data_IF_990246851516
#
_entry.id   IF_990246851516
#
_cell.length_a   1.000
_cell.length_b   1.000
_cell.length_c   1.000
_cell.angle_alpha   90.00
_cell.angle_beta   90.00
_cell.angle_gamma   90.00
#
_symmetry.space_group_name_H-M   'P 1'
#
loop_
_entity.id
_entity.type
_entity.pdbx_description
1 polymer ?
#
# COMPACT_ATOMS: atom_id res chain seq x y z
N UNK A 1 -35.12 -59.11 5.59
CA UNK A 1 -35.10 -57.12 6.17
C UNK A 1 -33.28 -57.89 5.97
N UNK A 2 -32.22 -56.93 5.65
CA UNK A 2 -30.84 -56.91 5.74
C UNK A 2 -30.52 -56.27 7.50
N UNK A 3 -29.85 -57.12 8.27
CA UNK A 3 -29.24 -57.20 9.64
C UNK A 3 -27.41 -56.26 9.57
N UNK A 4 -27.11 -55.92 10.23
CA UNK A 4 -26.06 -55.49 10.34
C UNK A 4 -25.41 -56.20 12.00
N UNK A 5 -24.27 -56.35 12.42
CA UNK A 5 -24.00 -56.46 13.63
C UNK A 5 -23.64 -55.01 14.39
N UNK A 6 -24.18 -54.53 15.60
CA UNK A 6 -24.38 -53.95 16.55
C UNK A 6 -23.05 -53.05 16.78
N UNK A 7 -21.77 -53.72 16.57
CA UNK A 7 -20.17 -53.31 16.30
C UNK A 7 -20.30 -52.08 15.41
N UNK A 8 -21.10 -53.37 14.11
CA UNK A 8 -20.78 -52.12 12.84
C UNK A 8 -21.18 -51.10 12.94
N UNK A 9 -22.71 -51.10 13.52
CA UNK A 9 -23.97 -50.45 13.62
C UNK A 9 -23.15 -48.98 14.05
N UNK A 10 -22.40 -49.01 15.31
CA UNK A 10 -22.14 -48.31 16.44
C UNK A 10 -20.82 -47.69 15.59
N UNK A 11 -19.80 -48.52 15.16
CA UNK A 11 -19.15 -47.87 14.07
C UNK A 11 -19.50 -46.86 13.29
N UNK A 12 -20.52 -47.10 12.48
CA UNK A 12 -21.19 -45.75 11.73
C UNK A 12 -21.46 -44.61 12.46
N UNK A 13 -22.11 -44.40 13.57
CA UNK A 13 -22.74 -43.64 14.01
C UNK A 13 -21.92 -42.96 14.67
N UNK A 14 -20.23 -43.43 15.41
CA UNK A 14 -19.20 -42.81 15.85
C UNK A 14 -18.83 -42.08 14.71
N UNK A 15 -18.25 -42.37 13.63
CA UNK A 15 -17.94 -42.19 12.22
C UNK A 15 -18.91 -40.53 11.97
N UNK A 16 -20.12 -40.64 11.59
CA UNK A 16 -21.34 -39.36 11.52
C UNK A 16 -21.06 -38.77 12.59
N UNK A 17 -20.90 -38.79 14.30
CA UNK A 17 -20.65 -38.12 15.01
C UNK A 17 -19.62 -37.66 15.27
N UNK A 18 -18.34 -37.99 14.64
CA UNK A 18 -17.22 -37.10 14.20
C UNK A 18 -17.23 -36.21 13.07
N UNK A 19 -17.72 -36.44 12.20
CA UNK A 19 -18.24 -35.79 10.92
C UNK A 19 -18.34 -34.64 11.72
N UNK A 20 -19.29 -34.71 12.55
CA UNK A 20 -20.50 -33.49 13.12
C UNK A 20 -19.76 -32.61 13.93
N UNK A 21 -18.62 -33.08 14.51
CA UNK A 21 -17.33 -32.49 15.66
C UNK A 21 -16.37 -31.68 14.92
N UNK A 22 -16.13 -32.24 13.92
CA UNK A 22 -14.79 -31.67 12.68
C UNK A 22 -15.67 -30.43 12.18
N UNK A 23 -16.82 -30.87 11.85
CA UNK A 23 -17.46 -29.76 11.38
C UNK A 23 -17.78 -28.71 12.06
N UNK A 24 -18.06 -28.89 13.41
CA UNK A 24 -18.07 -28.06 14.12
C UNK A 24 -16.90 -27.14 14.73
N UNK A 25 -15.90 -27.71 14.49
CA UNK A 25 -14.50 -27.26 14.88
C UNK A 25 -13.43 -26.64 14.24
N UNK A 26 -13.59 -26.96 12.80
CA UNK A 26 -13.49 -25.88 11.52
C UNK A 26 -13.94 -24.75 11.87
N UNK A 27 -15.05 -24.28 11.89
CA UNK A 27 -15.73 -22.94 12.16
C UNK A 27 -15.37 -22.62 13.81
N UNK A 28 -15.34 -22.96 14.66
CA UNK A 28 -14.98 -22.72 16.55
C UNK A 28 -13.32 -22.15 16.26
N UNK A 29 -12.61 -23.25 15.33
CA UNK A 29 -11.12 -22.70 15.28
C UNK A 29 -10.89 -21.26 14.53
N UNK A 30 -12.16 -20.43 13.95
CA UNK A 30 -11.93 -19.21 13.41
C UNK A 30 -12.54 -18.41 14.32
N UNK A 31 -12.86 -18.44 15.49
CA UNK A 31 -13.72 -17.61 16.49
C UNK A 31 -12.47 -17.36 17.52
N UNK A 32 -12.00 -18.71 17.55
CA UNK A 32 -10.75 -18.57 18.66
C UNK A 32 -9.32 -18.45 18.40
N UNK A 33 -9.52 -18.07 16.75
CA UNK A 33 -8.60 -17.62 15.90
C UNK A 33 -8.56 -15.72 16.29
N UNK A 34 -9.87 -15.88 16.24
CA UNK A 34 -10.31 -14.27 16.24
C UNK A 34 -10.64 -13.69 17.49
N UNK A 35 -10.84 -14.54 18.90
CA UNK A 35 -10.40 -14.20 19.93
C UNK A 35 -9.36 -13.94 20.43
N UNK A 36 -7.93 -14.59 19.99
CA UNK A 36 -6.56 -14.64 20.45
C UNK A 36 -6.11 -13.08 19.51
N UNK A 37 -7.00 -13.10 18.40
CA UNK A 37 -6.07 -11.66 17.66
C UNK A 37 -6.39 -10.58 18.46
N UNK A 38 -7.65 -10.71 18.88
CA UNK A 38 -8.06 -9.29 19.75
C UNK A 38 -7.77 -9.41 21.42
N UNK A 39 -7.45 -10.83 21.99
CA UNK A 39 -7.81 -10.97 23.29
C UNK A 39 -8.71 -10.80 23.85
N UNK A 40 -10.17 -11.09 23.03
CA UNK A 40 -11.18 -11.28 23.36
C UNK A 40 -12.07 -12.09 24.60
N UNK A 41 -12.92 -12.03 25.39
CA UNK A 41 -13.00 -12.60 26.82
C UNK A 41 -14.06 -14.22 26.13
N UNK A 42 -13.95 -15.15 27.16
CA UNK A 42 -14.73 -15.89 26.44
C UNK A 42 -16.29 -15.72 27.01
N UNK A 43 -16.57 -14.75 27.89
CA UNK A 43 -18.06 -14.22 27.27
C UNK A 43 -18.10 -13.51 26.50
N UNK A 44 -19.10 -13.69 25.68
CA UNK A 44 -19.52 -13.25 24.13
C UNK A 44 -20.10 -11.36 24.44
N UNK A 45 -20.59 -11.67 25.26
CA UNK A 45 -21.45 -10.24 25.85
C UNK A 45 -20.58 -8.85 25.76
N UNK A 46 -19.34 -9.32 26.17
CA UNK A 46 -18.23 -8.52 26.33
C UNK A 46 -16.97 -8.44 25.04
N UNK A 47 -17.69 -9.17 23.86
CA UNK A 47 -16.89 -8.65 22.22
C UNK A 47 -16.54 -7.39 21.80
N UNK A 48 -18.12 -7.12 22.07
CA UNK A 48 -18.00 -5.93 20.96
C UNK A 48 -17.39 -4.73 21.51
N UNK A 49 -17.36 -4.00 23.50
CA UNK A 49 -16.40 -3.60 23.82
C UNK A 49 -15.09 -3.63 23.49
N UNK A 50 -14.54 -4.88 23.96
CA UNK A 50 -13.62 -5.08 23.85
C UNK A 50 -12.79 -5.04 22.27
N UNK A 51 -13.26 -5.73 21.62
CA UNK A 51 -13.01 -5.40 20.02
C UNK A 51 -12.54 -3.66 19.44
N UNK A 52 -13.74 -3.11 20.10
CA UNK A 52 -13.78 -1.78 19.81
C UNK A 52 -12.60 -1.08 20.53
N UNK A 53 -12.42 -1.57 21.79
CA UNK A 53 -11.42 -0.85 22.45
C UNK A 53 -10.15 -1.36 21.60
N UNK A 54 -9.63 -2.30 21.33
CA UNK A 54 -8.38 -2.60 20.96
C UNK A 54 -8.24 -1.95 19.03
N UNK A 55 -9.01 -2.08 18.44
CA UNK A 55 -9.13 -1.15 17.70
C UNK A 55 -8.86 0.40 17.64
N UNK A 56 -9.75 1.05 18.74
CA UNK A 56 -9.09 2.14 18.79
C UNK A 56 -7.84 2.78 19.32
N UNK A 57 -7.56 1.49 20.07
CA UNK A 57 -5.95 1.96 20.62
C UNK A 57 -5.24 2.00 19.47
N UNK A 58 -5.11 0.67 18.22
CA UNK A 58 -4.49 0.89 17.51
C UNK A 58 -4.64 1.75 16.34
N UNK A 59 -5.55 2.50 16.52
CA UNK A 59 -5.85 3.60 15.88
C UNK A 59 -4.81 4.50 16.51
N UNK A 60 -4.99 4.85 17.61
CA UNK A 60 -4.26 5.93 18.28
C UNK A 60 -2.80 5.71 18.17
N UNK A 61 -2.52 4.61 18.73
CA UNK A 61 -0.90 4.33 17.79
C UNK A 61 -0.59 4.39 16.00
N UNK A 62 -1.33 4.28 15.25
CA UNK A 62 -1.20 4.74 13.71
C UNK A 62 -1.43 6.06 13.65
N UNK A 63 -2.39 6.91 14.43
CA UNK A 63 -2.42 8.49 14.39
C UNK A 63 -1.14 9.23 14.96
N UNK A 64 -0.70 8.63 15.89
CA UNK A 64 0.40 9.11 16.67
C UNK A 64 1.67 8.49 15.79
N UNK A 65 1.98 7.78 15.44
CA UNK A 65 2.99 7.21 14.42
C UNK A 65 3.08 8.51 12.91
N UNK A 66 1.96 8.34 12.76
CA UNK A 66 1.84 9.36 11.71
C UNK A 66 1.74 10.89 11.58
N UNK A 67 1.32 11.25 12.93
CA UNK A 67 1.69 12.49 13.86
C UNK A 67 3.60 12.83 13.27
N UNK A 68 4.19 12.10 14.64
CA UNK A 68 5.67 11.92 14.34
C UNK A 68 6.75 11.90 12.85
N UNK A 69 5.62 11.08 12.47
CA UNK A 69 6.48 10.86 11.02
C UNK A 69 6.45 12.10 10.13
N UNK A 70 5.56 12.82 10.02
CA UNK A 70 5.24 14.11 9.41
C UNK A 70 6.14 15.01 10.17
N UNK A 71 6.17 15.50 11.65
CA UNK A 71 7.00 16.35 11.84
C UNK A 71 8.53 15.62 11.83
N UNK A 72 8.65 14.61 11.69
CA UNK A 72 9.71 13.98 11.25
C UNK A 72 10.43 14.64 10.03
N UNK A 73 9.88 14.81 9.06
CA UNK A 73 10.03 14.87 7.55
C UNK A 73 9.94 16.37 7.81
N UNK A 74 9.10 17.26 7.74
CA UNK A 74 9.35 18.96 8.18
C UNK A 74 9.98 18.99 8.61
N UNK A 75 10.90 18.67 9.48
CA UNK A 75 12.06 18.95 10.61
C UNK A 75 13.28 18.67 9.89
N UNK A 76 13.35 17.32 9.10
CA UNK A 76 14.71 16.84 8.42
C UNK A 76 14.54 17.83 6.85
N UNK A 77 12.92 18.49 6.20
CA UNK A 77 13.09 19.35 5.30
C UNK A 77 13.81 20.75 5.53
N UNK A 78 13.68 21.07 7.18
CA UNK A 78 13.92 22.61 7.52
C UNK A 78 15.37 22.24 7.90
N UNK A 79 16.02 21.20 8.05
CA UNK A 79 17.11 21.27 9.08
C UNK A 79 18.21 21.39 7.96
N UNK A 80 18.10 19.87 7.13
CA UNK A 80 19.01 19.67 5.62
C UNK A 80 19.12 20.37 4.85
N UNK A 81 17.75 21.04 4.34
CA UNK A 81 17.77 21.99 3.19
C UNK A 81 17.19 23.36 2.94
N UNK A 82 16.72 23.48 4.48
CA UNK A 82 16.17 25.20 5.04
C UNK A 82 17.26 26.02 5.93
N UNK A 83 18.51 25.57 5.83
CA UNK A 83 19.12 26.06 6.58
C UNK A 83 18.74 26.48 8.18
N UNK A 84 18.04 24.98 8.65
CA UNK A 84 17.48 25.42 9.83
C UNK A 84 16.12 26.12 9.78
N UNK A 85 15.42 26.58 9.16
CA UNK A 85 14.47 26.96 9.13
C UNK A 85 14.29 28.54 9.98
N UNK A 86 15.68 29.08 9.51
CA UNK A 86 15.52 31.08 9.81
C UNK A 86 14.37 31.75 9.41
N UNK A 87 14.50 31.76 7.95
CA UNK A 87 13.56 32.47 6.83
C UNK A 87 12.24 31.84 6.47
N UNK A 88 12.06 30.60 7.13
CA UNK A 88 10.63 29.76 7.02
C UNK A 88 9.49 30.73 7.67
N UNK A 89 8.73 30.90 6.62
CA UNK A 89 7.25 31.67 7.11
C UNK A 89 6.43 30.78 6.93
N UNK A 90 4.88 31.26 7.46
CA UNK A 90 3.56 30.65 7.27
C UNK A 90 3.28 30.24 5.17
N UNK A 91 4.23 30.88 4.68
CA UNK A 91 3.92 30.84 3.06
C UNK A 91 5.41 30.69 2.03
N UNK A 92 6.28 30.63 2.80
CA UNK A 92 7.73 30.57 2.71
C UNK A 92 8.18 28.90 3.23
N UNK A 93 8.99 28.56 2.42
CA UNK A 93 9.34 27.43 2.28
C UNK A 93 11.23 27.22 1.81
N UNK A 94 12.27 27.63 2.47
CA UNK A 94 13.39 27.28 2.12
C UNK A 94 13.54 26.00 0.92
N UNK A 95 13.87 25.03 1.95
CA UNK A 95 13.70 23.98 1.61
C UNK A 95 12.97 23.42 -0.04
N UNK A 96 11.35 24.07 -0.20
CA UNK A 96 11.18 23.76 -1.04
C UNK A 96 11.50 25.16 -2.53
N UNK A 97 12.22 26.31 -1.92
CA UNK A 97 13.11 27.16 -3.14
C UNK A 97 14.21 26.36 -3.60
N UNK A 98 14.38 25.75 -2.44
CA UNK A 98 15.98 24.91 -3.00
C UNK A 98 15.85 23.99 -3.97
N UNK A 99 14.61 23.05 -3.85
CA UNK A 99 14.29 22.22 -4.93
C UNK A 99 13.61 22.65 -6.01
N UNK A 100 12.78 23.64 -5.59
CA UNK A 100 12.58 24.97 -7.02
C UNK A 100 13.51 25.16 -7.88
N UNK A 101 14.26 25.40 -7.46
CA UNK A 101 16.02 26.31 -7.51
C UNK A 101 16.61 25.11 -8.41
N UNK A 102 16.71 23.60 -7.89
CA UNK A 102 17.67 22.99 -8.59
C UNK A 102 16.76 22.52 -9.60
N UNK A 103 15.66 22.37 -9.61
CA UNK A 103 14.65 21.54 -10.86
C UNK A 103 15.11 22.38 -11.99
N UNK A 104 14.99 23.99 -11.84
CA UNK A 104 14.43 24.86 -12.65
C UNK A 104 16.19 24.47 -13.41
N UNK A 105 17.34 24.71 -13.00
CA UNK A 105 18.53 24.70 -12.68
C UNK A 105 18.90 23.53 -13.90
N UNK A 106 19.19 22.03 -13.59
CA UNK A 106 18.82 21.58 -13.91
C UNK A 106 18.26 21.34 -15.53
N UNK A 107 16.59 21.61 -15.70
CA UNK A 107 15.79 21.58 -16.82
C UNK A 107 16.86 22.65 -17.83
N UNK A 108 17.15 23.71 -17.38
CA UNK A 108 17.70 24.96 -18.40
C UNK A 108 19.05 24.63 -18.48
N UNK A 109 20.05 24.31 -17.60
CA UNK A 109 20.86 23.55 -18.43
C UNK A 109 20.85 22.24 -19.24
N UNK A 110 20.22 21.31 -19.58
CA UNK A 110 19.66 20.43 -20.05
C UNK A 110 19.20 21.14 -21.78
N UNK A 111 18.07 21.95 -21.42
CA UNK A 111 17.86 22.99 -22.53
C UNK A 111 19.04 23.40 -23.56
N UNK A 112 19.62 24.30 -22.59
CA UNK A 112 21.34 24.16 -23.12
C UNK A 112 22.06 23.62 -23.66
N UNK A 113 21.88 22.62 -23.35
CA UNK A 113 22.84 21.16 -23.75
C UNK A 113 22.47 20.82 -25.22
N UNK A 114 20.90 20.87 -25.42
CA UNK A 114 20.02 20.46 -26.39
C UNK A 114 20.50 21.58 -27.60
N UNK A 115 20.31 22.66 -27.20
CA UNK A 115 20.13 23.91 -28.00
C UNK A 115 21.82 23.95 -28.86
N UNK A 116 22.94 23.56 -27.98
CA UNK A 116 24.21 23.73 -28.40
C UNK A 116 24.91 22.39 -29.34
N UNK A 117 24.01 21.21 -29.05
CA UNK A 117 24.21 20.23 -29.65
C UNK A 117 23.46 20.16 -30.88
N UNK A 118 22.29 20.87 -31.01
CA UNK A 118 21.53 21.20 -32.70
C UNK A 118 22.42 22.23 -33.79
N UNK A 119 23.09 22.82 -32.48
CA UNK A 119 23.53 24.05 -33.52
C UNK A 119 24.78 23.76 -33.78
N UNK A 120 25.82 22.73 -33.22
CA UNK A 120 27.21 21.91 -33.30
C UNK A 120 26.50 20.83 -34.76
N UNK A 121 25.48 20.26 -34.77
CA UNK A 121 25.30 19.82 -36.21
C UNK A 121 25.07 20.86 -37.10
N UNK A 122 24.22 21.84 -37.09
CA UNK A 122 23.75 22.63 -38.24
C UNK A 122 25.00 22.78 -39.27
N UNK A 123 26.04 23.55 -37.76
CA UNK A 123 27.06 24.17 -38.32
C UNK A 123 28.27 23.06 -39.12
N UNK A 124 28.36 21.90 -37.84
CA UNK A 124 29.58 21.10 -38.81
C UNK A 124 28.63 20.65 -40.06
N UNK A 125 27.22 20.44 -40.48
CA UNK A 125 26.93 20.08 -41.34
C UNK A 125 27.47 21.06 -42.65
N UNK A 126 27.00 22.36 -42.48
CA UNK A 126 27.52 23.61 -43.27
C UNK A 126 28.74 23.38 -43.51
N UNK A 127 29.42 23.24 -42.24
CA UNK A 127 31.55 23.94 -43.24
C UNK A 127 31.91 22.39 -43.45
N UNK A 128 31.40 21.16 -43.36
CA UNK A 128 31.86 20.07 -44.16
C UNK A 128 31.62 19.97 -45.29
N UNK A 129 30.03 20.63 -45.69
CA UNK A 129 29.65 20.74 -47.39
C UNK A 129 30.23 21.49 -48.15
N UNK A 130 30.64 23.21 -47.49
CA UNK A 130 31.87 23.79 -47.73
C UNK A 130 33.38 23.14 -47.98
N UNK A 131 34.13 22.30 -47.47
CA UNK A 131 34.95 21.74 -47.62
C UNK A 131 35.67 22.24 -46.65
N UNK A 132 35.80 23.29 -45.86
CA UNK A 132 36.35 24.41 -45.03
C UNK A 132 36.63 24.16 -43.19
N UNK A 133 35.77 22.41 -43.23
CA UNK A 133 36.48 21.91 -41.78
C UNK A 133 37.68 21.58 -41.77
N UNK A 134 39.04 21.21 -40.80
CA UNK A 134 39.94 20.45 -40.72
C UNK A 134 39.48 18.62 -40.60
N UNK A 135 40.53 18.40 -41.20
CA UNK A 135 40.09 16.41 -40.97
C UNK A 135 40.44 15.82 -40.24
N UNK A 136 40.76 17.09 -39.14
CA UNK A 136 40.49 16.38 -37.18
C UNK A 136 39.40 16.63 -36.71
N UNK A 137 38.58 17.96 -37.13
CA UNK A 137 37.47 18.38 -36.57
C UNK A 137 36.40 17.43 -37.44
N UNK A 138 36.59 16.93 -38.49
CA UNK A 138 35.46 15.96 -38.71
C UNK A 138 35.66 14.87 -38.33
N UNK A 139 36.64 14.27 -38.01
CA UNK A 139 36.98 13.09 -37.46
C UNK A 139 36.02 13.29 -36.00
N UNK A 140 36.99 14.05 -35.18
CA UNK A 140 36.45 14.29 -33.86
C UNK A 140 34.66 14.41 -34.00
N UNK A 141 34.33 15.43 -34.39
CA UNK A 141 32.87 15.26 -34.60
C UNK A 141 31.94 13.92 -34.67
N UNK A 142 32.40 12.93 -35.94
CA UNK A 142 31.66 12.23 -36.37
C UNK A 142 31.86 10.85 -35.14
N UNK A 143 33.17 10.93 -34.20
CA UNK A 143 33.14 10.12 -33.28
C UNK A 143 32.61 10.46 -32.07
N UNK A 144 32.29 11.64 -31.82
CA UNK A 144 31.52 11.76 -30.39
C UNK A 144 30.31 12.11 -30.63
N UNK A 145 29.70 12.35 -31.94
CA UNK A 145 28.30 12.85 -32.06
C UNK A 145 27.40 11.89 -31.54
N UNK A 146 27.51 10.64 -32.15
CA UNK A 146 26.74 9.29 -30.99
C UNK A 146 26.63 9.58 -29.79
N UNK A 147 28.05 9.27 -29.20
CA UNK A 147 27.56 9.41 -27.59
C UNK A 147 26.87 10.82 -26.99
N UNK A 148 27.17 11.55 -27.64
CA UNK A 148 26.28 13.26 -27.59
C UNK A 148 24.72 12.89 -28.12
N UNK A 149 24.40 12.52 -28.93
CA UNK A 149 22.71 12.30 -29.14
C UNK A 149 22.16 11.00 -28.17
N UNK A 150 23.32 9.98 -27.71
CA UNK A 150 22.67 9.25 -26.97
C UNK A 150 22.74 9.77 -25.37
N UNK A 151 23.71 10.02 -25.09
CA UNK A 151 23.41 11.64 -23.66
C UNK A 151 22.47 11.99 -23.81
N UNK A 152 21.77 12.88 -24.85
CA UNK A 152 20.81 13.91 -25.38
C UNK A 152 19.03 12.19 -24.83
N UNK A 153 19.45 11.87 -25.36
CA UNK A 153 18.20 11.02 -25.10
C UNK A 153 18.41 10.20 -23.68
N UNK A 154 18.78 10.12 -22.77
CA UNK A 154 19.07 9.40 -21.71
C UNK A 154 18.61 10.80 -20.78
N UNK A 155 19.06 11.70 -20.99
CA UNK A 155 18.90 13.09 -20.28
C UNK A 155 17.62 13.53 -20.67
N UNK A 156 16.80 13.39 -21.61
CA UNK A 156 15.46 13.78 -21.69
C UNK A 156 14.43 12.66 -21.02
N UNK A 157 14.81 11.32 -20.74
CA UNK A 157 14.04 10.37 -20.02
C UNK A 157 14.37 10.88 -18.53
N UNK A 158 15.71 11.39 -18.04
CA UNK A 158 15.69 11.40 -16.51
C UNK A 158 14.69 12.58 -16.43
N UNK A 159 15.32 13.83 -17.43
CA UNK A 159 13.82 15.32 -17.31
C UNK A 159 12.70 14.11 -16.82
N UNK A 160 12.09 13.71 -17.90
CA UNK A 160 10.65 13.36 -17.74
C UNK A 160 10.27 12.49 -16.43
N UNK A 161 11.23 11.53 -15.76
CA UNK A 161 11.28 10.80 -14.31
C UNK A 161 11.14 12.06 -13.57
N UNK A 162 11.99 12.87 -13.80
CA UNK A 162 11.94 14.36 -12.21
C UNK A 162 10.56 14.69 -12.54
N UNK A 163 10.31 15.46 -13.72
CA UNK A 163 8.78 16.28 -13.62
C UNK A 163 7.72 15.12 -13.61
N UNK A 164 7.86 13.91 -13.31
CA UNK A 164 6.84 12.56 -12.95
C UNK A 164 6.69 12.68 -11.79
N UNK A 165 7.81 12.44 -11.27
CA UNK A 165 8.14 12.49 -9.31
C UNK A 165 8.15 13.84 -8.57
N UNK A 166 8.05 14.86 -9.76
CA UNK A 166 7.89 16.58 -9.28
C UNK A 166 6.25 16.13 -9.12
N UNK A 167 5.29 16.48 -10.15
CA UNK A 167 3.77 16.24 -10.11
C UNK A 167 3.47 15.04 -9.47
N UNK A 168 3.65 14.12 -9.21
CA UNK A 168 3.38 13.02 -8.05
C UNK A 168 3.08 13.55 -6.69
N UNK A 169 4.28 14.49 -6.46
CA UNK A 169 4.86 14.33 -4.97
C UNK A 169 4.52 16.44 -4.73
N UNK A 170 4.26 16.97 -5.61
CA UNK A 170 4.03 18.42 -5.57
C UNK A 170 3.17 18.71 -4.42
N UNK A 171 1.99 18.38 -4.28
CA UNK A 171 1.02 18.63 -3.77
C UNK A 171 1.43 18.17 -1.93
N UNK A 172 1.88 16.78 -1.56
CA UNK A 172 2.31 16.56 -0.57
C UNK A 172 3.58 17.53 0.70
N UNK A 173 4.74 17.37 -0.98
CA UNK A 173 5.80 18.44 -0.69
C UNK A 173 5.64 19.73 0.08
N UNK A 174 4.21 20.24 -0.61
CA UNK A 174 4.14 22.06 -0.07
C UNK A 174 3.25 21.77 0.80
N UNK A 175 2.61 20.63 1.50
CA UNK A 175 1.97 20.25 2.66
C UNK A 175 3.01 20.24 3.94
N UNK A 176 4.14 19.03 3.68
CA UNK A 176 5.17 18.89 5.15
C UNK A 176 6.20 20.20 4.88
N UNK A 177 6.46 20.91 3.74
CA UNK A 177 7.22 21.79 3.71
C UNK A 177 6.62 23.45 5.16
N UNK A 178 5.65 23.41 4.69
CA UNK A 178 5.17 24.65 4.87
C UNK A 178 3.99 24.33 6.26
N UNK A 179 5.02 24.68 7.52
CA UNK A 179 4.60 24.64 9.11
C UNK A 179 2.70 24.78 9.26
N UNK A 180 2.41 25.76 8.50
CA UNK A 180 0.80 26.28 8.62
C UNK A 180 -0.05 24.95 7.86
N UNK A 181 0.12 24.41 7.28
CA UNK A 181 -0.80 23.33 6.63
C UNK A 181 0.29 21.76 6.81
N UNK A 182 1.13 21.47 7.52
CA UNK A 182 1.42 20.36 8.52
C UNK A 182 0.54 20.28 9.49
N UNK A 183 0.53 22.13 10.42
CA UNK A 183 -0.43 21.80 11.63
C UNK A 183 -1.92 21.67 10.99
N UNK A 184 -2.35 22.40 10.19
CA UNK A 184 -3.76 21.71 9.65
C UNK A 184 -4.29 20.65 9.38
N UNK A 185 -2.70 19.22 8.82
CA UNK A 185 -3.03 18.19 8.78
C UNK A 185 -2.82 17.45 10.24
N UNK A 186 -2.19 17.84 10.83
CA UNK A 186 -2.38 17.35 12.59
C UNK A 186 -3.53 17.85 13.10
N UNK A 187 -3.86 18.44 12.66
CA UNK A 187 -5.51 19.24 13.71
C UNK A 187 -6.88 18.49 12.79
N UNK A 188 -6.47 17.90 11.85
CA UNK A 188 -7.25 17.36 11.09
C UNK A 188 -7.05 15.38 11.89
N UNK A 189 -5.81 15.05 11.94
CA UNK A 189 -5.77 13.65 12.16
C UNK A 189 -6.12 13.91 13.85
N UNK A 190 -6.19 14.91 14.63
CA UNK A 190 -6.43 14.84 16.18
C UNK A 190 -7.89 14.41 16.12
N UNK A 191 -8.85 15.55 14.76
CA UNK A 191 -10.17 15.85 15.04
C UNK A 191 -11.01 13.96 14.12
N UNK A 192 -10.53 13.56 13.15
CA UNK A 192 -10.55 12.45 12.55
C UNK A 192 -10.39 11.02 12.88
N UNK A 193 -10.50 11.22 13.91
CA UNK A 193 -10.75 9.63 15.02
C UNK A 193 -11.78 8.72 14.83
N UNK A 194 -10.78 7.37 15.08
CA UNK A 194 -11.97 6.82 15.01
C UNK A 194 -12.54 6.36 16.58
N UNK A 195 -13.56 6.45 17.26
CA UNK A 195 -14.15 6.49 18.44
C UNK A 195 -14.30 4.83 18.30
N UNK A 196 -14.67 4.86 19.94
CA UNK A 196 -14.99 3.47 20.35
C UNK A 196 -16.32 3.38 19.73
N UNK A 197 -17.36 4.00 19.86
CA UNK A 197 -18.80 4.00 19.46
C UNK A 197 -19.13 3.94 18.52
N UNK A 198 -18.63 4.46 17.43
CA UNK A 198 -18.58 3.98 16.13
C UNK A 198 -18.48 2.69 15.96
N UNK A 199 -17.09 2.09 15.82
CA UNK A 199 -16.55 0.63 15.70
C UNK A 199 -17.38 -0.28 16.56
N UNK A 200 -18.36 0.00 18.01
CA UNK A 200 -19.02 -0.72 18.45
C UNK A 200 -20.17 -0.85 17.83
N UNK A 201 -20.24 0.06 17.32
CA UNK A 201 -22.18 0.25 16.30
C UNK A 201 -21.98 -0.48 14.78
N UNK A 202 -21.06 -0.47 14.51
CA UNK A 202 -20.71 -1.70 13.48
C UNK A 202 -20.19 -3.17 13.73
N UNK A 203 -19.35 -2.97 14.75
CA UNK A 203 -19.07 -4.38 14.95
C UNK A 203 -20.28 -5.17 15.53
N UNK A 204 -21.37 -4.70 16.35
CA UNK A 204 -21.90 -5.25 17.48
C UNK A 204 -22.75 -6.76 16.83
N UNK A 205 -23.34 -5.85 15.36
CA UNK A 205 -24.50 -6.93 14.49
C UNK A 205 -23.55 -7.99 14.36
N UNK A 206 -22.33 -8.39 13.91
CA UNK A 206 -21.32 -9.09 13.10
C UNK A 206 -20.89 -10.28 14.63
N UNK A 207 -20.68 -9.45 15.72
CA UNK A 207 -20.29 -10.12 16.59
C UNK A 207 -21.46 -10.82 17.58
N UNK A 208 -22.36 -10.43 17.19
CA UNK A 208 -23.73 -11.00 17.76
C UNK A 208 -24.10 -12.29 16.90
N UNK A 209 -23.60 -12.36 15.84
CA UNK A 209 -24.55 -13.01 14.66
C UNK A 209 -23.29 -14.45 15.14
N UNK A 210 -21.89 -14.13 15.18
CA UNK A 210 -20.69 -15.05 15.56
C UNK A 210 -20.98 -15.57 17.09
N UNK A 211 -21.65 -14.89 18.43
CA UNK A 211 -21.96 -15.42 19.45
C UNK A 211 -22.96 -16.68 19.06
N UNK A 212 -24.29 -16.08 18.30
CA UNK A 212 -25.43 -16.94 18.23
C UNK A 212 -24.98 -18.27 17.72
N UNK A 213 -24.06 -18.15 16.72
CA UNK A 213 -23.61 -19.33 16.21
C UNK A 213 -22.63 -20.14 16.39
N UNK A 214 -22.17 -19.67 17.33
CA UNK A 214 -21.28 -20.01 18.62
C UNK A 214 -22.11 -21.56 19.33
N UNK A 215 -22.77 -20.79 20.08
CA UNK A 215 -23.53 -21.38 21.16
C UNK A 215 -24.70 -22.55 20.14
N UNK A 216 -25.51 -21.96 18.88
CA UNK A 216 -26.28 -22.37 18.21
C UNK A 216 -25.10 -23.96 18.04
N UNK A 217 -23.94 -24.01 17.70
CA UNK A 217 -23.30 -25.34 17.26
C UNK A 217 -22.83 -26.04 18.80
N UNK A 218 -23.18 -25.25 20.28
CA UNK A 218 -22.76 -25.79 21.61
C UNK A 218 -23.83 -26.13 21.31
N UNK A 219 -24.99 -26.03 21.30
CA UNK A 219 -25.98 -27.66 21.14
C UNK A 219 -26.25 -28.52 20.20
N UNK A 220 -26.11 -28.04 19.28
CA UNK A 220 -25.64 -29.46 17.92
C UNK A 220 -24.58 -30.47 18.85
N UNK A 221 -23.42 -29.82 19.36
CA UNK A 221 -22.70 -30.59 19.81
C UNK A 221 -23.14 -31.35 21.18
N UNK A 222 -24.06 -31.02 21.53
CA UNK A 222 -24.65 -31.73 23.36
C UNK A 222 -25.72 -32.55 22.83
N UNK A 223 -25.97 -32.44 21.35
CA UNK A 223 -27.43 -32.95 20.83
C UNK A 223 -26.57 -34.53 19.92
N UNK A 224 -25.68 -34.11 19.11
CA UNK A 224 -24.89 -35.25 18.96
C UNK A 224 -24.34 -36.15 19.83
N UNK A 225 -23.94 -35.59 21.31
CA UNK A 225 -23.40 -36.70 22.16
C UNK A 225 -24.33 -37.68 22.60
N UNK A 226 -25.84 -36.60 23.43
CA UNK A 226 -26.24 -37.36 23.66
C UNK A 226 -27.43 -38.16 22.74
N UNK A 227 -27.73 -38.29 21.32
CA UNK A 227 -27.50 -39.24 20.32
C UNK A 227 -26.84 -40.59 20.00
N UNK A 228 -25.65 -40.46 20.31
CA UNK A 228 -24.56 -41.14 20.26
C UNK A 228 -24.80 -42.41 21.50
N UNK A 229 -24.81 -41.51 22.22
CA UNK A 229 -24.86 -42.83 23.88
C UNK A 229 -26.14 -43.25 23.68
N UNK A 230 -27.44 -42.36 23.78
CA UNK A 230 -29.06 -43.27 23.34
C UNK A 230 -28.70 -44.32 22.32
N UNK A 231 -28.28 -44.33 21.44
CA UNK A 231 -28.11 -45.09 20.12
C UNK A 231 -27.21 -46.35 20.50
N UNK A 232 -26.18 -46.28 21.12
CA UNK A 232 -25.01 -46.96 21.72
C UNK A 232 -25.48 -48.06 22.44
N UNK A 233 -26.28 -47.57 23.67
CA UNK A 233 -26.87 -48.18 25.27
C UNK A 233 -28.21 -49.10 24.26
N UNK A 234 -28.87 -48.38 23.38
CA UNK A 234 -30.37 -48.89 22.51
C UNK A 234 -29.48 -50.29 21.58
N UNK A 235 -28.46 -50.43 21.04
CA UNK A 235 -28.17 -51.11 20.35
C UNK A 235 -27.72 -52.48 21.24
N UNK A 236 -26.78 -52.25 22.04
CA UNK A 236 -26.11 -53.45 22.73
C UNK A 236 -27.29 -53.97 23.69
N UNK A 237 -28.06 -53.56 23.86
CA UNK A 237 -29.49 -54.03 24.79
C UNK A 237 -30.16 -55.13 23.51
N UNK A 238 -29.61 -55.06 22.56
CA UNK A 238 -30.99 -56.09 21.42
C UNK A 238 -29.73 -57.50 21.49
N UNK A 239 -30.88 -58.31 21.82
CA UNK A 239 -30.39 -59.60 22.75
C UNK A 239 -29.30 -60.83 21.61
N UNK A 240 -29.85 -59.98 20.16
CA UNK A 240 -29.85 -60.77 18.85
C UNK A 240 -28.13 -60.07 18.88
N UNK A 241 -27.44 -59.08 18.99
CA UNK A 241 -26.41 -58.71 18.39
C UNK A 241 -26.27 -58.11 17.37
N UNK A 242 -27.47 -57.81 16.46
CA UNK A 242 -28.02 -57.36 15.40
C UNK A 242 -29.20 -56.30 15.44
N UNK A 243 -28.68 -55.41 14.51
CA UNK A 243 -29.99 -53.71 14.20
C UNK A 243 -29.66 -53.89 12.93
N UNK A 244 -31.23 -53.83 12.64
CA UNK A 244 -32.27 -53.42 11.47
C UNK A 244 -31.10 -52.56 10.67
N UNK A 245 -31.06 -52.94 9.43
CA UNK A 245 -30.17 -51.92 8.33
C UNK A 245 -30.88 -50.79 8.50
N UNK A 246 -32.35 -50.56 8.41
CA UNK A 246 -33.16 -49.42 8.05
C UNK A 246 -33.33 -48.52 9.33
N UNK A 247 -33.27 -49.20 10.30
CA UNK A 247 -32.95 -48.34 11.96
C UNK A 247 -31.68 -47.69 11.80
N UNK A 248 -30.65 -48.39 11.57
CA UNK A 248 -29.12 -47.44 11.77
C UNK A 248 -29.49 -46.42 10.65
N UNK A 249 -30.15 -46.61 9.50
CA UNK A 249 -30.04 -45.67 8.28
C UNK A 249 -30.92 -43.96 8.66
N UNK A 250 -32.39 -45.31 9.70
CA UNK A 250 -33.20 -43.52 10.35
C UNK A 250 -32.44 -43.03 11.46
N UNK A 251 -31.73 -43.61 12.41
CA UNK A 251 -30.60 -43.09 13.14
C UNK A 251 -29.80 -42.37 12.88
N UNK A 252 -29.04 -42.70 11.13
CA UNK A 252 -27.72 -41.57 10.96
C UNK A 252 -28.23 -40.94 10.10
N UNK A 253 -29.14 -40.66 9.82
CA UNK A 253 -29.97 -39.54 9.13
C UNK A 253 -30.38 -38.20 10.14
N UNK A 254 -30.30 -38.32 11.42
CA UNK A 254 -30.44 -37.36 12.49
C UNK A 254 -29.23 -36.80 12.29
N UNK A 255 -27.41 -37.48 12.56
CA UNK A 255 -26.40 -36.95 12.31
C UNK A 255 -26.53 -35.95 10.47
N UNK A 256 -26.93 -36.49 10.25
CA UNK A 256 -26.99 -35.58 8.37
C UNK A 256 -27.62 -34.47 8.81
N UNK A 257 -28.68 -34.47 9.36
CA UNK A 257 -29.19 -33.30 9.70
C UNK A 257 -28.51 -32.18 10.48
N UNK A 258 -28.02 -32.33 11.31
CA UNK A 258 -27.35 -32.04 12.40
C UNK A 258 -25.83 -31.52 11.07
N UNK A 259 -25.06 -32.53 10.53
CA UNK A 259 -23.72 -31.46 9.84
C UNK A 259 -24.46 -30.66 9.12
N UNK A 260 -25.98 -31.02 8.20
CA UNK A 260 -26.82 -29.89 7.18
C UNK A 260 -27.13 -28.43 7.80
N UNK A 261 -27.66 -28.34 9.42
CA UNK A 261 -27.75 -27.46 10.31
C UNK A 261 -26.56 -26.85 10.50
N UNK A 262 -25.12 -27.22 10.06
CA UNK A 262 -23.94 -26.27 10.75
C UNK A 262 -23.84 -25.94 9.28
N UNK A 263 -23.70 -26.68 8.12
CA UNK A 263 -23.47 -26.16 6.49
C UNK A 263 -24.14 -24.75 6.59
N UNK A 264 -25.19 -25.02 6.72
CA UNK A 264 -26.12 -23.49 6.55
C UNK A 264 -25.30 -22.29 7.09
N UNK A 265 -24.61 -22.36 8.26
CA UNK A 265 -24.49 -21.42 9.29
C UNK A 265 -23.04 -21.21 8.59
N UNK A 266 -22.60 -21.66 7.69
CA UNK A 266 -21.22 -21.88 7.22
C UNK A 266 -21.02 -20.11 6.70
N UNK A 267 -21.94 -19.57 5.72
CA UNK A 267 -21.98 -17.93 4.47
C UNK A 267 -21.76 -17.09 5.66
N UNK A 268 -23.13 -17.13 6.93
CA UNK A 268 -22.78 -16.00 8.14
C UNK A 268 -21.59 -15.87 8.71
N UNK A 269 -21.20 -17.17 9.14
CA UNK A 269 -20.27 -17.31 9.57
C UNK A 269 -18.95 -16.75 9.35
N UNK A 270 -18.63 -16.88 7.53
CA UNK A 270 -17.55 -15.94 7.24
C UNK A 270 -17.93 -14.75 6.34
N UNK A 271 -18.90 -14.53 6.29
CA UNK A 271 -19.46 -13.03 6.10
C UNK A 271 -19.18 -12.30 7.20
N UNK A 272 -19.81 -12.61 8.24
CA UNK A 272 -19.27 -12.24 9.33
C UNK A 272 -17.41 -11.62 9.48
N UNK A 273 -17.27 -12.68 10.11
CA UNK A 273 -15.68 -12.59 9.87
C UNK A 273 -15.19 -11.39 8.87
N UNK A 274 -15.13 -11.75 7.55
CA UNK A 274 -14.73 -11.05 6.46
C UNK A 274 -15.61 -9.56 6.80
N UNK A 275 -16.22 -9.11 7.19
CA UNK A 275 -16.71 -7.86 7.83
C UNK A 275 -15.99 -7.14 8.96
N UNK A 276 -15.83 -8.07 9.66
CA UNK A 276 -14.80 -7.70 10.87
C UNK A 276 -13.51 -7.27 10.70
N UNK A 277 -13.01 -7.93 9.39
CA UNK A 277 -11.24 -8.06 9.00
C UNK A 277 -11.43 -6.17 8.37
N UNK A 278 -12.76 -6.09 7.43
CA UNK A 278 -12.75 -4.99 6.56
C UNK A 278 -12.92 -3.45 7.91
N UNK A 279 -13.63 -3.72 8.66
CA UNK A 279 -13.74 -2.67 9.39
C UNK A 279 -13.07 -2.30 10.66
N UNK A 280 -11.96 -3.78 10.69
CA UNK A 280 -10.29 -3.26 11.42
C UNK A 280 -9.34 -2.72 10.35
N UNK A 281 -9.48 -3.50 9.03
CA UNK A 281 -8.33 -3.04 7.64
C UNK A 281 -8.92 -1.15 8.15
N UNK A 282 -9.83 -0.81 7.65
CA UNK A 282 -10.80 0.57 7.50
C UNK A 282 -10.24 1.48 8.70
N UNK A 283 -10.83 0.72 10.09
CA UNK A 283 -10.43 1.51 10.92
C UNK A 283 -9.40 2.09 12.09
N UNK A 284 -8.61 0.87 11.72
CA UNK A 284 -6.93 1.41 12.06
C UNK A 284 -6.06 2.08 11.27
N UNK A 285 -6.27 2.36 10.31
CA UNK A 285 -5.86 3.17 9.15
C UNK A 285 -6.18 5.04 8.91
N UNK A 286 -7.44 4.59 9.98
CA UNK A 286 -8.27 6.31 9.45
C UNK A 286 -7.49 7.26 10.36
N UNK A 287 -7.50 8.42 9.88
CA UNK A 287 -7.91 8.71 8.40
C UNK A 287 -7.04 8.14 7.67
N UNK A 288 -7.46 7.72 6.36
CA UNK A 288 -6.23 6.97 5.30
C UNK A 288 -5.74 8.65 4.59
N UNK A 289 -6.72 9.45 4.65
CA UNK A 289 -6.19 10.72 3.93
C UNK A 289 -6.06 11.92 5.20
N UNK A 290 -5.51 13.00 4.36
CA UNK A 290 -5.37 13.92 5.41
C UNK A 290 -5.43 15.73 4.00
N UNK A 291 -6.25 16.42 4.84
CA UNK A 291 -6.56 17.85 3.86
C UNK A 291 -5.11 18.58 3.11
N UNK A 292 -5.38 18.65 1.60
CA UNK A 292 -4.46 19.22 0.95
C UNK A 292 -5.02 20.84 0.58
N UNK A 293 -4.23 21.62 -0.12
CA UNK A 293 -4.07 22.95 -0.70
C UNK A 293 -5.68 22.18 -1.93
N UNK A 294 -6.79 23.52 -1.49
CA UNK A 294 -7.77 23.31 -2.29
C UNK A 294 -8.92 22.28 -2.54
N UNK A 295 -9.48 22.17 -0.81
CA UNK A 295 -10.21 20.65 -0.57
C UNK A 295 -9.61 19.48 -1.33
N UNK A 296 -8.73 19.14 -1.98
CA UNK A 296 -8.09 17.96 -2.11
C UNK A 296 -7.91 17.37 -0.75
N UNK A 297 -8.24 15.95 -0.81
CA UNK A 297 -7.64 15.20 0.11
C UNK A 297 -6.52 14.48 -0.28
N UNK A 298 -5.39 14.30 0.49
CA UNK A 298 -4.06 13.35 -0.19
C UNK A 298 -3.68 12.16 0.78
N UNK A 299 -3.38 11.07 0.51
CA UNK A 299 -2.73 10.07 0.89
C UNK A 299 -2.13 9.96 2.10
N UNK A 300 -2.59 9.51 3.04
CA UNK A 300 -1.01 9.69 4.07
C UNK A 300 0.12 9.13 3.97
N UNK A 301 0.20 8.08 3.04
CA UNK A 301 1.14 7.21 2.61
C UNK A 301 2.42 7.82 1.59
N UNK A 302 1.42 8.76 0.94
CA UNK A 302 2.32 9.37 -0.10
C UNK A 302 2.68 10.96 0.82
N UNK A 303 2.06 11.35 1.86
CA UNK A 303 2.72 12.59 2.87
C UNK A 303 4.07 12.01 3.65
N UNK A 304 3.87 10.83 3.84
CA UNK A 304 4.64 9.97 4.42
C UNK A 304 6.06 10.16 3.62
N UNK A 305 5.47 9.11 2.63
CA UNK A 305 6.77 9.20 1.44
C UNK A 305 7.41 10.75 1.03
N UNK A 306 7.47 11.49 1.46
CA UNK A 306 7.58 12.89 0.62
C UNK A 306 9.01 13.02 0.85
N UNK A 307 9.32 12.48 1.71
CA UNK A 307 11.29 12.87 2.34
C UNK A 307 11.82 12.31 1.23
N UNK A 308 11.69 10.82 0.97
CA UNK A 308 12.56 10.21 0.14
C UNK A 308 11.99 10.74 -1.28
N UNK A 309 10.88 11.01 -1.82
CA UNK A 309 10.34 11.52 -2.75
C UNK A 309 11.50 12.85 -3.42
N UNK A 310 11.50 13.70 -2.08
CA UNK A 310 12.29 14.89 -2.13
C UNK A 310 13.66 14.90 -2.64
N UNK A 311 14.49 13.34 -1.77
CA UNK A 311 15.86 13.37 -2.02
C UNK A 311 15.82 13.07 -3.34
N UNK A 312 15.08 11.82 -4.04
CA UNK A 312 15.37 11.27 -5.38
C UNK A 312 15.20 12.38 -6.42
N UNK A 313 14.35 13.55 -6.22
CA UNK A 313 14.48 14.64 -7.18
C UNK A 313 15.65 15.23 -6.88
N UNK A 314 16.02 15.46 -5.73
CA UNK A 314 17.40 16.18 -5.32
C UNK A 314 18.44 15.61 -6.25
N UNK A 315 18.88 14.28 -5.77
CA UNK A 315 19.88 13.40 -6.35
C UNK A 315 19.50 13.14 -8.06
N UNK A 316 18.63 13.09 -8.62
CA UNK A 316 18.14 13.28 -9.99
C UNK A 316 18.55 14.54 -10.40
N UNK A 317 18.04 15.52 -10.18
CA UNK A 317 19.01 16.98 -10.63
C UNK A 317 20.11 17.50 -10.44
N UNK A 318 20.75 16.53 -9.15
CA UNK A 318 22.28 17.07 -9.04
C UNK A 318 22.93 15.95 -10.09
N UNK A 319 22.58 14.70 -10.11
CA UNK A 319 23.24 13.68 -11.65
C UNK A 319 23.21 14.44 -12.50
N UNK A 320 22.14 14.76 -13.25
CA UNK A 320 21.84 15.34 -14.30
C UNK A 320 22.67 17.07 -14.74
N UNK A 321 22.96 18.02 -13.59
CA UNK A 321 23.73 18.86 -13.35
C UNK A 321 25.43 18.27 -14.29
N UNK A 322 25.74 17.52 -13.02
CA UNK A 322 26.93 16.89 -12.75
C UNK A 322 27.42 16.03 -14.07
N UNK A 323 26.66 15.28 -14.76
CA UNK A 323 26.43 15.31 -16.53
C UNK A 323 26.65 16.34 -17.31
N UNK A 324 25.37 17.56 -17.25
CA UNK A 324 25.53 18.53 -17.96
C UNK A 324 26.57 19.40 -18.18
N UNK A 325 26.86 19.95 -17.14
CA UNK A 325 28.17 20.84 -17.21
C UNK A 325 29.43 20.71 -17.80
N UNK A 326 30.03 19.83 -17.77
CA UNK A 326 31.25 19.74 -18.46
C UNK A 326 31.21 19.52 -20.62
N UNK A 327 29.62 19.21 -20.41
CA UNK A 327 29.14 18.82 -22.17
C UNK A 327 29.00 20.08 -22.22
N UNK A 328 28.04 21.31 -21.87
CA UNK A 328 27.80 22.61 -21.75
C UNK A 328 29.41 23.12 -21.90
N UNK A 329 30.27 23.15 -21.28
CA UNK A 329 31.04 23.79 -21.36
C UNK A 329 31.85 23.66 -22.48
N UNK A 330 32.15 22.30 -22.79
CA UNK A 330 33.17 22.13 -24.02
C UNK A 330 32.34 22.51 -25.52
N UNK A 331 31.00 22.18 -25.59
CA UNK A 331 30.15 22.50 -26.51
C UNK A 331 30.37 23.88 -26.74
N UNK A 332 30.29 24.95 -25.56
CA UNK A 332 30.05 26.26 -26.28
C UNK A 332 31.51 26.95 -26.49
N UNK A 333 32.91 26.05 -26.00
CA UNK A 333 33.84 26.36 -25.97
C UNK A 333 34.22 26.19 -27.90
N UNK A 334 33.98 25.00 -28.32
CA UNK A 334 33.93 24.34 -29.59
C UNK A 334 33.43 25.31 -30.22
N UNK A 335 31.75 26.04 -30.60
CA UNK A 335 30.93 26.04 -30.77
C UNK A 335 31.74 28.04 -31.24
N UNK A 336 32.21 28.07 -30.39
CA UNK A 336 32.66 29.93 -30.63
C UNK A 336 33.56 29.13 -31.27
N UNK A 337 34.81 28.57 -31.90
CA UNK A 337 35.93 28.52 -32.73
C UNK A 337 34.99 28.14 -33.92
N UNK A 338 34.54 27.05 -34.48
CA UNK A 338 33.39 27.29 -35.45
C UNK A 338 32.60 28.31 -35.84
N UNK A 339 32.18 29.17 -35.38
CA UNK A 339 31.49 30.11 -35.44
C UNK A 339 32.78 31.67 -35.94
N UNK A 340 34.30 31.18 -35.75
CA UNK A 340 34.75 31.80 -35.80
C UNK A 340 35.37 32.08 -36.98
N UNK A 341 35.41 30.61 -37.27
CA UNK A 341 35.74 29.92 -38.64
C UNK A 341 34.50 30.13 -40.05
N UNK A 342 33.22 30.02 -39.39
CA UNK A 342 32.65 30.32 -40.71
C UNK A 342 31.84 31.93 -40.71
N UNK A 343 32.38 32.63 -40.03
CA UNK A 343 32.56 34.01 -40.14
C UNK A 343 33.34 34.67 -41.16
N UNK A 344 34.67 34.00 -41.04
CA UNK A 344 35.91 33.93 -41.79
C UNK A 344 35.68 33.72 -42.87
N UNK A 345 34.67 32.52 -42.84
CA UNK A 345 34.53 32.14 -44.49
C UNK A 345 33.47 32.63 -45.36
N UNK A 346 32.54 33.40 -44.88
CA UNK A 346 31.50 33.91 -45.52
C UNK A 346 32.32 35.80 -45.57
N UNK A 347 33.36 36.45 -44.34
CA UNK A 347 34.02 37.90 -45.48
C UNK A 347 35.12 36.98 -46.64
N UNK A 348 35.45 35.64 -47.08
CA UNK A 348 35.96 35.68 -47.91
C UNK A 348 35.66 34.67 -49.06
N UNK A 349 34.12 34.88 -49.03
CA UNK A 349 33.56 33.79 -50.00
C UNK A 349 32.28 34.92 -50.68
N UNK A 350 32.42 36.03 -50.45
CA UNK A 350 31.46 37.16 -50.97
C UNK A 350 32.60 38.37 -51.54
#
# INVERSE_FOLDING_TARGET
>A
MADINVEAAVDLAQQREDAVRDAIAALDEDITNMREAYSLPLDASQWTSVFASRITMRNKEHRQRVKQELYSIGHHLKHLYGEGGEEDSKNKSKAMSYLFGLVITAFKANRRMNAFLDELIALHGRLADAGTLSLADRVFIRKSLPDLERCRTRLASDVDKVKKDFDDYKHPLFIVAYESELKKCQDTLSKRKTTKHNVEQEARPLLSILAALSEARISIHQQSTILGYRQEMAWFQIPSGRVLTSEVEEELAKYDALSHSIAVQTDAHKEALRLLRALEESAVVAPATLPGRGRNEIPVEALCGTLAAYERICTSCTEMMQLLEPIVETLDHYLKVLRQVDVVRRAFSG
#
